data_IF_969770026159
#
_entry.id   IF_969770026159
#
_cell.length_a   1.000
_cell.length_b   1.000
_cell.length_c   1.000
_cell.angle_alpha   90.00
_cell.angle_beta   90.00
_cell.angle_gamma   90.00
#
_symmetry.space_group_name_H-M   'P 1'
#
loop_
_entity.id
_entity.type
_entity.pdbx_description
1 polymer ?
#
# COMPACT_ATOMS: atom_id res chain seq x y z
N UNK A 1 1.48 13.61 12.46
CA UNK A 1 0.78 13.32 10.93
C UNK A 1 0.86 12.05 11.27
N UNK A 2 0.55 11.50 9.56
CA UNK A 2 0.56 10.06 9.15
C UNK A 2 2.10 9.54 9.12
N UNK A 3 2.13 8.68 8.85
CA UNK A 3 3.32 7.58 8.03
C UNK A 3 3.46 7.65 6.39
N UNK A 4 2.90 8.22 6.10
CA UNK A 4 2.83 8.67 4.52
C UNK A 4 1.17 9.02 4.06
N UNK A 5 1.15 10.22 3.20
CA UNK A 5 -0.04 9.94 1.84
C UNK A 5 0.24 9.61 0.66
N UNK A 6 1.29 9.49 0.43
CA UNK A 6 2.29 9.24 -1.08
C UNK A 6 3.18 8.46 -1.26
N UNK A 7 2.76 7.34 -1.74
CA UNK A 7 4.25 6.75 -2.18
C UNK A 7 4.45 6.29 -3.56
N UNK A 8 5.71 6.15 -4.08
CA UNK A 8 6.02 6.17 -5.40
C UNK A 8 6.78 4.90 -5.27
N UNK A 9 7.19 3.71 -6.09
CA UNK A 9 7.80 2.90 -6.26
C UNK A 9 8.53 2.42 -7.45
N UNK A 10 9.36 2.00 -7.70
CA UNK A 10 10.33 1.67 -9.13
C UNK A 10 9.53 0.54 -9.66
N UNK A 11 8.77 0.29 -10.46
CA UNK A 11 8.02 -0.26 -11.37
C UNK A 11 7.86 -0.02 -12.83
N UNK A 12 7.12 -0.85 -13.62
CA UNK A 12 6.94 -0.88 -14.70
C UNK A 12 5.57 0.01 -14.38
N UNK A 13 6.03 1.37 -15.31
CA UNK A 13 4.77 2.39 -14.88
C UNK A 13 4.99 3.35 -16.35
N UNK A 14 3.62 4.42 -16.02
CA UNK A 14 3.52 4.35 -14.92
C UNK A 14 1.86 3.87 -14.58
N UNK A 15 1.66 3.53 -13.36
CA UNK A 15 0.60 2.90 -13.04
C UNK A 15 0.12 3.35 -11.36
N UNK A 16 -1.21 2.90 -11.64
CA UNK A 16 -2.07 3.19 -10.26
C UNK A 16 -1.69 2.15 -9.47
N UNK A 17 -1.33 1.81 -8.18
CA UNK A 17 -1.63 0.47 -7.69
C UNK A 17 -2.87 0.46 -7.18
N UNK A 18 -2.87 1.72 -5.93
CA UNK A 18 -4.43 1.54 -5.30
C UNK A 18 -4.19 3.01 -4.87
N UNK A 19 -6.04 3.58 -4.41
CA UNK A 19 -6.48 4.43 -3.55
C UNK A 19 -6.66 3.49 -1.84
N UNK A 20 -6.49 4.36 -0.64
CA UNK A 20 -6.40 4.26 0.65
C UNK A 20 -7.84 5.19 1.19
N UNK A 21 -8.73 4.01 2.11
CA UNK A 21 -9.85 5.29 2.22
C UNK A 21 -9.39 4.57 4.49
N UNK A 22 -9.71 5.43 4.93
CA UNK A 22 -9.67 5.38 5.89
C UNK A 22 -11.07 4.76 6.71
N UNK A 23 -11.08 3.30 7.21
CA UNK A 23 -12.53 3.42 8.17
C UNK A 23 -12.56 3.38 9.43
N UNK A 24 -13.64 3.73 10.39
CA UNK A 24 -13.44 4.36 11.34
C UNK A 24 -13.00 3.15 12.77
N UNK A 25 -12.88 2.12 12.27
CA UNK A 25 -12.38 0.81 13.52
C UNK A 25 -12.06 -0.30 12.44
N UNK A 26 -11.62 -1.28 13.39
CA UNK A 26 -11.52 -3.05 12.45
C UNK A 26 -12.45 -3.73 11.99
N UNK A 27 -14.05 -3.20 13.19
CA UNK A 27 -14.79 -3.74 12.66
C UNK A 27 -15.49 -3.20 11.17
N UNK A 28 -15.63 -2.40 10.81
CA UNK A 28 -15.54 -1.60 9.87
C UNK A 28 -15.40 -2.18 8.98
N UNK A 29 -13.67 -2.11 8.64
CA UNK A 29 -13.51 -3.15 8.05
C UNK A 29 -13.67 -4.92 7.82
N UNK A 30 -13.75 -5.26 8.72
CA UNK A 30 -14.34 -6.61 8.76
C UNK A 30 -15.85 -7.05 8.26
N UNK A 31 -16.82 -5.56 8.66
CA UNK A 31 -18.07 -5.46 8.25
C UNK A 31 -18.07 -5.45 6.45
N UNK A 32 -16.76 -4.68 5.73
CA UNK A 32 -16.75 -4.25 4.41
C UNK A 32 -16.14 -5.64 3.47
N UNK A 33 -15.55 -6.71 4.25
CA UNK A 33 -15.49 -8.09 3.68
C UNK A 33 -16.66 -8.87 4.21
N UNK A 34 -17.52 -8.65 4.79
CA UNK A 34 -18.73 -9.34 4.88
C UNK A 34 -19.48 -9.17 3.97
N UNK A 35 -19.75 -7.95 3.77
CA UNK A 35 -20.43 -7.22 2.86
C UNK A 35 -19.94 -7.37 1.63
N UNK A 36 -18.84 -7.77 1.25
CA UNK A 36 -18.72 -8.26 -0.12
C UNK A 36 -18.68 -9.40 -0.76
N UNK A 37 -18.66 -10.14 0.50
CA UNK A 37 -18.52 -11.65 0.32
C UNK A 37 -20.39 -12.06 0.54
N UNK A 38 -20.90 -11.34 1.02
CA UNK A 38 -22.22 -11.54 1.05
C UNK A 38 -23.56 -11.21 -0.46
N UNK A 39 -22.14 -10.30 -0.94
CA UNK A 39 -22.69 -9.38 -2.08
C UNK A 39 -22.31 -10.46 -3.48
N UNK A 40 -21.25 -11.54 -2.96
CA UNK A 40 -21.03 -12.01 -4.11
C UNK A 40 -19.87 -11.47 -4.72
N UNK A 41 -19.41 -10.85 -3.88
CA UNK A 41 -17.55 -9.84 -4.53
C UNK A 41 -16.69 -10.45 -3.61
N UNK A 42 -16.62 -11.67 -2.66
CA UNK A 42 -16.00 -12.31 -1.98
C UNK A 42 -14.49 -12.39 -2.91
N UNK A 43 -14.07 -12.51 -4.28
CA UNK A 43 -13.25 -13.11 -4.94
C UNK A 43 -12.46 -12.08 -5.56
N UNK A 44 -13.26 -10.50 -4.94
CA UNK A 44 -12.44 -9.62 -5.63
C UNK A 44 -11.87 -8.92 -3.91
N UNK A 45 -11.98 -9.83 -3.35
CA UNK A 45 -10.64 -9.72 -1.93
C UNK A 45 -9.48 -9.53 -2.56
N UNK A 46 -8.51 -8.56 -2.80
CA UNK A 46 -7.08 -9.05 -3.13
C UNK A 46 -6.60 -9.49 -2.35
N UNK A 47 -6.48 -8.82 -1.57
CA UNK A 47 -5.36 -8.99 -0.23
C UNK A 47 -5.75 -8.49 1.55
N UNK A 48 -5.70 -9.22 2.42
CA UNK A 48 -6.25 -8.67 3.81
C UNK A 48 -7.61 -9.78 4.64
N UNK A 49 -7.88 -9.70 5.38
CA UNK A 49 -7.48 -8.61 5.85
C UNK A 49 -6.02 -9.07 6.78
N UNK A 50 -5.51 -8.14 7.44
CA UNK A 50 -4.10 -8.01 7.87
C UNK A 50 -3.30 -6.86 8.33
N UNK A 51 -2.13 -6.74 8.97
CA UNK A 51 -1.92 -5.77 9.68
C UNK A 51 -0.47 -5.39 9.17
N UNK A 52 0.13 -4.42 8.79
CA UNK A 52 1.49 -3.65 7.99
C UNK A 52 2.38 -3.63 9.42
N UNK A 53 3.46 -3.89 9.09
CA UNK A 53 4.76 -3.58 10.61
C UNK A 53 4.54 -2.45 10.13
N UNK A 54 5.22 -1.94 9.13
CA UNK A 54 5.51 -0.21 8.75
C UNK A 54 4.54 1.00 9.16
N UNK A 55 3.59 0.87 9.15
CA UNK A 55 2.54 1.77 9.62
C UNK A 55 1.63 1.37 10.49
N UNK A 56 1.90 0.27 10.78
CA UNK A 56 0.80 -0.40 11.90
C UNK A 56 -0.62 -0.07 10.99
N UNK A 57 -0.86 -0.40 10.55
CA UNK A 57 -2.13 0.03 9.44
C UNK A 57 -2.84 -1.57 9.47
N UNK A 58 -4.12 -1.59 9.89
CA UNK A 58 -4.82 -3.17 9.77
C UNK A 58 -5.51 -2.25 8.41
N UNK A 59 -5.37 -3.46 7.30
CA UNK A 59 -6.17 -3.42 5.83
C UNK A 59 -7.04 -4.34 5.45
N UNK A 60 -7.04 -3.71 4.52
CA UNK A 60 -8.17 -4.84 3.37
C UNK A 60 -8.25 -4.61 1.77
N UNK A 61 -7.61 -4.84 0.91
CA UNK A 61 -8.10 -4.79 -0.10
C UNK A 61 -8.43 -5.24 -1.08
N UNK A 62 -9.46 -4.40 -2.13
CA UNK A 62 -10.75 -5.10 -2.71
C UNK A 62 -10.84 -4.03 -3.86
N UNK A 63 -11.13 -4.87 -5.32
CA UNK A 63 -11.41 -4.36 -6.58
C UNK A 63 -12.53 -3.86 -6.32
N UNK A 64 -12.73 -2.81 -7.29
CA UNK A 64 -14.00 -2.33 -7.64
C UNK A 64 -14.36 -3.19 -9.05
N UNK A 65 -15.87 -2.22 -9.38
CA UNK A 65 -16.38 -2.98 -10.76
C UNK A 65 -15.11 -2.87 -11.99
N UNK A 66 -14.37 -1.94 -12.31
CA UNK A 66 -13.32 -1.52 -13.03
C UNK A 66 -12.39 -2.41 -12.81
N UNK A 67 -11.80 -2.67 -12.00
CA UNK A 67 -10.87 -3.60 -11.28
C UNK A 67 -9.58 -2.89 -10.49
N UNK A 68 -9.92 -1.87 -10.39
CA UNK A 68 -8.96 -0.53 -9.79
C UNK A 68 -8.54 -0.91 -8.07
N UNK A 69 -8.00 -1.35 -7.74
CA UNK A 69 -7.59 -1.48 -6.38
C UNK A 69 -7.81 -0.38 -4.89
N UNK A 70 -8.72 -0.62 -4.06
CA UNK A 70 -9.09 0.17 -2.97
C UNK A 70 -8.37 -0.44 -2.08
N UNK A 71 -7.55 -0.05 -1.04
CA UNK A 71 -7.48 -0.13 0.25
C UNK A 71 -8.27 0.45 1.16
N UNK A 72 -8.89 -0.28 2.21
CA UNK A 72 -9.64 0.10 3.46
C UNK A 72 -8.78 -0.39 4.49
N UNK A 73 -8.67 1.03 5.41
CA UNK A 73 -7.45 0.90 6.25
C UNK A 73 -7.88 1.49 7.72
N UNK A 74 -7.02 1.22 8.82
CA UNK A 74 -7.33 1.95 9.94
C UNK A 74 -6.00 1.55 10.82
N UNK A 75 -6.18 2.51 11.43
CA UNK A 75 -4.95 2.77 12.46
C UNK A 75 -3.37 2.59 11.60
N UNK A 76 -2.57 4.12 11.41
CA UNK A 76 -0.94 4.24 11.26
C UNK A 76 -1.08 4.72 12.47
N UNK A 77 0.45 4.62 12.44
CA UNK A 77 1.41 5.09 13.64
C UNK A 77 0.91 7.02 13.31
N UNK A 78 0.71 7.02 14.54
CA UNK A 78 0.33 8.89 14.54
C UNK A 78 2.05 8.93 15.54
N UNK A 79 2.78 10.13 14.58
CA UNK A 79 3.61 11.21 14.93
C UNK A 79 3.64 12.68 15.51
N UNK A 80 3.36 12.58 16.62
CA UNK A 80 2.63 13.83 17.08
C UNK A 80 3.87 14.74 17.93
N UNK A 81 5.11 13.76 18.76
CA UNK A 81 6.42 14.12 19.01
C UNK A 81 7.30 14.31 17.99
N UNK A 82 7.80 15.17 17.59
CA UNK A 82 9.29 15.48 16.37
C UNK A 82 10.66 14.54 16.85
N UNK A 83 10.02 14.75 18.27
CA UNK A 83 11.49 14.13 19.25
C UNK A 83 11.86 12.59 19.25
N UNK A 84 10.66 11.68 19.04
CA UNK A 84 10.40 10.33 18.95
C UNK A 84 11.43 9.88 17.48
N UNK A 85 12.30 8.72 18.44
CA UNK A 85 13.23 8.32 17.56
C UNK A 85 11.97 7.38 16.70
N UNK A 86 13.16 7.51 15.41
CA UNK A 86 12.07 6.84 13.86
C UNK A 86 12.37 5.31 14.27
N UNK A 87 11.29 4.62 13.98
CA UNK A 87 10.82 3.14 13.66
C UNK A 87 11.70 2.63 12.85
N UNK A 88 12.26 1.85 12.57
CA UNK A 88 13.48 1.08 11.96
C UNK A 88 12.65 -0.44 11.63
N UNK A 89 12.67 -0.20 10.10
CA UNK A 89 12.67 -2.17 9.43
C UNK A 89 13.71 -1.87 8.47
N UNK A 90 14.28 -3.11 8.85
CA UNK A 90 14.93 -3.61 7.69
C UNK A 90 14.43 -4.21 6.27
N UNK A 91 15.05 -3.73 5.24
CA UNK A 91 13.78 -3.50 4.03
C UNK A 91 13.89 -4.91 3.47
N UNK A 92 14.72 -6.47 4.16
CA UNK A 92 14.86 -7.83 4.35
C UNK A 92 13.64 -8.88 5.04
N UNK A 93 13.25 -7.62 6.04
CA UNK A 93 12.37 -8.27 6.71
C UNK A 93 10.77 -7.98 6.13
N UNK A 94 10.30 -9.40 5.99
CA UNK A 94 8.93 -9.42 5.25
C UNK A 94 8.07 -9.08 6.08
N UNK A 95 8.07 -9.01 7.51
CA UNK A 95 7.07 -8.66 8.46
C UNK A 95 6.89 -7.37 7.85
N UNK A 96 7.67 -6.26 7.78
CA UNK A 96 7.65 -4.86 7.39
C UNK A 96 6.10 -4.34 6.26
N UNK A 97 5.99 -5.75 5.64
CA UNK A 97 4.98 -5.59 4.36
C UNK A 97 3.63 -5.95 5.02
N UNK A 98 4.00 -6.98 5.94
CA UNK A 98 2.92 -7.68 6.53
C UNK A 98 3.16 -8.53 7.75
N UNK A 99 2.71 -8.29 9.10
CA UNK A 99 2.87 -8.37 10.39
C UNK A 99 2.09 -9.67 10.43
N UNK A 100 1.18 -10.06 10.01
CA UNK A 100 -0.05 -11.26 9.58
C UNK A 100 -1.04 -10.42 8.98
N UNK A 101 -1.42 -11.52 8.54
CA UNK A 101 -3.07 -11.78 7.90
C UNK A 101 -2.88 -12.59 6.88
N UNK A 102 -3.82 -12.29 5.67
CA UNK A 102 -3.75 -13.41 4.51
C UNK A 102 -2.44 -12.45 3.61
N UNK A 103 -1.69 -13.10 3.12
CA UNK A 103 -0.48 -13.22 2.02
C UNK A 103 -1.45 -12.49 1.04
N UNK A 104 -0.41 -11.56 0.32
CA UNK A 104 -0.49 -11.49 -1.31
C UNK A 104 -0.54 -12.40 -1.94
N UNK A 105 -1.88 -12.36 -3.02
CA UNK A 105 -1.69 -12.61 -4.09
C UNK A 105 -0.53 -12.57 -4.95
N UNK A 106 -0.05 -13.62 -6.29
CA UNK A 106 1.20 -13.68 -7.51
C UNK A 106 0.39 -12.24 -7.82
N UNK A 107 -1.02 -11.90 -8.17
CA UNK A 107 -1.65 -10.45 -9.11
C UNK A 107 -1.37 -9.34 -8.46
N UNK A 108 -1.31 -9.06 -7.39
CA UNK A 108 -0.67 -8.03 -6.14
C UNK A 108 0.54 -7.45 -6.69
N UNK A 109 1.49 -8.17 -7.25
CA UNK A 109 2.80 -7.42 -7.28
C UNK A 109 2.69 -7.54 -9.22
N UNK A 110 1.77 -7.95 -9.94
CA UNK A 110 1.85 -7.52 -11.47
C UNK A 110 1.11 -6.78 -12.18
N UNK A 111 -0.49 -6.53 -11.38
CA UNK A 111 -1.48 -5.98 -11.35
C UNK A 111 -1.39 -4.49 -10.93
N UNK A 112 -1.58 -3.10 -12.05
CA UNK A 112 -2.00 -2.44 -11.26
C UNK A 112 -2.82 -1.59 -12.51
N UNK A 113 -3.52 -0.47 -12.24
CA UNK A 113 -4.28 0.61 -13.12
C UNK A 113 -3.36 0.93 -13.81
N UNK A 114 -3.71 1.13 -15.61
CA UNK A 114 -3.11 1.35 -16.12
C UNK A 114 -3.42 2.74 -16.98
N UNK A 115 -2.48 4.05 -17.12
CA UNK A 115 -3.38 5.29 -17.61
C UNK A 115 -3.55 5.52 -19.01
N UNK A 116 -4.92 5.38 -19.61
CA UNK A 116 -5.37 5.58 -20.97
C UNK A 116 -4.06 6.34 -21.43
N UNK A 117 -3.90 6.64 -23.02
CA UNK A 117 -2.91 6.90 -23.59
C UNK A 117 -1.29 6.80 -22.73
N UNK A 118 -0.95 6.32 -22.25
CA UNK A 118 0.40 6.72 -21.83
C UNK A 118 1.04 5.06 -21.57
N UNK A 119 2.15 5.26 -22.13
CA UNK A 119 2.68 4.04 -22.73
C UNK A 119 3.67 3.48 -21.23
N UNK A 120 3.86 2.25 -21.04
CA UNK A 120 4.36 1.57 -20.21
C UNK A 120 6.03 1.66 -20.31
N UNK A 121 6.65 1.78 -19.05
CA UNK A 121 8.42 1.96 -19.29
C UNK A 121 8.70 1.31 -18.11
N UNK A 122 10.02 0.36 -18.76
CA UNK A 122 10.57 -0.62 -17.40
C UNK A 122 11.19 -0.03 -16.71
N UNK A 123 10.87 -0.80 -15.48
CA UNK A 123 11.59 0.08 -14.07
C UNK A 123 13.03 0.63 -14.44
N UNK A 124 13.20 1.83 -13.87
CA UNK A 124 15.03 2.20 -13.93
C UNK A 124 15.91 1.40 -13.28
N UNK A 125 16.19 0.52 -13.81
CA UNK A 125 16.98 -0.66 -12.95
C UNK A 125 18.00 -0.34 -12.14
N UNK A 126 18.77 0.91 -13.05
CA UNK A 126 20.07 1.21 -12.43
C UNK A 126 20.24 3.09 -11.77
N UNK A 127 19.02 2.97 -11.61
CA UNK A 127 18.96 4.22 -10.53
C UNK A 127 19.34 4.05 -9.14
N UNK A 128 20.59 4.86 -9.15
CA UNK A 128 21.44 5.04 -7.66
C UNK A 128 20.84 5.68 -6.89
N UNK A 129 20.16 4.91 -5.60
CA UNK A 129 19.55 5.84 -4.66
C UNK A 129 20.38 7.28 -4.49
N UNK A 130 19.49 8.74 -4.85
CA UNK A 130 20.31 9.74 -4.22
C UNK A 130 19.78 10.04 -2.96
N UNK A 131 20.65 10.53 -2.32
CA UNK A 131 20.70 11.42 -1.09
C UNK A 131 20.13 12.28 -1.23
N UNK A 132 19.47 12.79 -0.11
CA UNK A 132 18.81 14.15 -0.35
C UNK A 132 19.97 15.20 -0.57
N UNK A 133 21.12 14.93 0.10
CA UNK A 133 22.55 15.95 -0.18
C UNK A 133 22.78 15.72 -0.93
N UNK A 134 23.24 14.69 -1.79
CA UNK A 134 23.42 14.50 -3.08
C UNK A 134 22.71 15.70 -4.15
N UNK A 135 21.18 15.48 -3.86
CA UNK A 135 20.24 16.06 -4.97
C UNK A 135 20.65 17.64 -4.27
N UNK A 136 20.46 17.86 -3.46
CA UNK A 136 20.49 19.59 -3.04
C UNK A 136 21.93 19.78 -3.55
N UNK A 137 23.13 19.22 -3.90
CA UNK A 137 24.36 19.87 -4.07
C UNK A 137 24.50 19.96 -5.53
N UNK A 138 23.68 19.65 -6.51
CA UNK A 138 22.73 19.74 -8.28
C UNK A 138 22.26 20.87 -8.03
N UNK A 139 21.84 21.45 -7.77
CA UNK A 139 20.68 22.61 -7.33
C UNK A 139 21.46 23.66 -6.48
#
# INVERSE_FOLDING_TARGET
GNTHDLVFTNGQGPRLHHFAFTVPDGSSLLHAADVAGSMGFGDEIDRGPGRHGISNALFLYLRDPDGHRIELFNTHYQFIDREVDPIRWDVSNPRRSQLWGMPASNRWFFEASEFPNEPLHDPLLKATPQTLEAYLGQH
#
